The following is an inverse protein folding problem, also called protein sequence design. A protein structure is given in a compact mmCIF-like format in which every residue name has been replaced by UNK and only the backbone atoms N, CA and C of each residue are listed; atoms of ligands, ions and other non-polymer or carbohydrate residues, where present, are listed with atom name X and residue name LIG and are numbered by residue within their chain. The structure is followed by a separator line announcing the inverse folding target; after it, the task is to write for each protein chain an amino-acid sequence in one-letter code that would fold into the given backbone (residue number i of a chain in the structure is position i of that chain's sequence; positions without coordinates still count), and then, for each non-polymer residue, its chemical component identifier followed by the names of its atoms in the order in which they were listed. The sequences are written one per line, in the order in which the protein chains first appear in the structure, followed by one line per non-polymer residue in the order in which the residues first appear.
data_IF_918507147713
#
_entry.id   IF_918507147713
#
_cell.length_a   1.000
_cell.length_b   1.000
_cell.length_c   1.000
_cell.angle_alpha   90.00
_cell.angle_beta   90.00
_cell.angle_gamma   90.00
#
_symmetry.space_group_name_H-M   'P 1'
#
loop_
_entity.id
_entity.type
_entity.pdbx_description
1 polymer ?
#
# COMPACT_ATOMS: atom_id res chain seq x y z
N UNK A 1 -6.03 -18.80 -1.68
CA UNK A 1 -7.20 -18.48 -1.84
C UNK A 1 -8.49 -19.53 -1.90
N UNK A 2 -8.22 -20.35 -2.65
CA UNK A 2 -9.02 -22.15 -2.51
C UNK A 2 -9.40 -22.14 -0.81
N UNK A 3 -9.01 -22.37 -0.11
CA UNK A 3 -9.30 -22.39 1.16
C UNK A 3 -9.70 -21.51 1.78
N UNK A 4 -9.21 -19.68 1.98
CA UNK A 4 -10.17 -18.62 2.15
C UNK A 4 -11.71 -18.69 1.25
N UNK A 5 -12.19 -19.21 -0.10
CA UNK A 5 -13.52 -19.67 -0.37
C UNK A 5 -14.15 -20.70 -0.12
N UNK A 6 -13.64 -22.09 0.58
CA UNK A 6 -14.29 -23.38 0.99
C UNK A 6 -14.80 -22.34 2.46
N UNK A 7 -14.10 -22.05 3.40
CA UNK A 7 -14.17 -21.23 4.55
C UNK A 7 -15.08 -20.14 4.86
N UNK A 8 -15.45 -19.15 3.54
CA UNK A 8 -16.07 -18.20 3.14
C UNK A 8 -15.76 -17.22 4.12
N UNK A 9 -14.45 -16.85 4.14
CA UNK A 9 -13.62 -15.97 5.53
C UNK A 9 -12.06 -16.08 5.11
N UNK A 10 -12.09 -14.71 4.90
CA UNK A 10 -10.00 -14.56 4.81
C UNK A 10 -10.12 -12.97 4.13
N UNK A 11 -8.81 -12.53 4.36
CA UNK A 11 -8.80 -10.64 4.33
C UNK A 11 -7.18 -11.02 3.25
N UNK A 12 -6.60 -10.38 2.48
CA UNK A 12 -5.98 -10.01 1.46
C UNK A 12 -5.97 -8.85 1.88
N UNK A 13 -4.27 -8.31 2.12
CA UNK A 13 -3.97 -7.06 1.99
C UNK A 13 -2.79 -6.67 1.11
N UNK A 14 -2.90 -6.34 0.16
CA UNK A 14 -1.66 -5.73 -0.73
C UNK A 14 -0.74 -4.72 0.06
N UNK A 15 0.72 -4.93 -0.09
CA UNK A 15 1.50 -4.01 -0.01
C UNK A 15 1.99 -2.96 -1.45
N UNK A 16 1.32 -1.94 -1.77
CA UNK A 16 1.57 -1.26 -2.76
C UNK A 16 2.32 0.08 -2.58
N UNK A 17 2.48 1.01 -3.34
CA UNK A 17 3.03 2.38 -3.44
C UNK A 17 2.45 3.70 -3.75
N UNK A 18 2.58 4.83 -3.57
CA UNK A 18 2.00 6.26 -3.84
C UNK A 18 2.54 6.01 -5.66
N UNK A 19 3.94 5.70 -6.01
CA UNK A 19 4.01 5.41 -7.02
C UNK A 19 3.15 5.02 -8.41
N UNK A 20 2.33 4.18 -7.13
CA UNK A 20 1.47 3.19 -8.21
C UNK A 20 0.01 4.07 -8.64
N UNK A 21 -0.10 5.14 -7.97
CA UNK A 21 -0.90 6.36 -8.26
C UNK A 21 -0.68 7.07 -8.98
N UNK A 22 0.59 7.71 -8.55
CA UNK A 22 0.92 9.01 -9.31
C UNK A 22 1.95 9.07 -10.43
N UNK A 23 2.87 8.07 -10.30
CA UNK A 23 3.70 7.66 -10.97
C UNK A 23 4.78 8.37 -10.30
N UNK A 24 6.39 7.47 -11.18
CA UNK A 24 7.76 8.39 -10.78
C UNK A 24 8.52 8.43 -11.83
N UNK A 25 9.10 9.41 -12.43
CA UNK A 25 9.70 9.73 -13.14
C UNK A 25 11.09 9.10 -12.88
N UNK A 26 11.59 8.32 -13.94
CA UNK A 26 12.88 6.99 -13.73
C UNK A 26 12.65 5.67 -13.05
N UNK A 27 11.09 5.40 -12.86
CA UNK A 27 10.52 4.59 -12.03
C UNK A 27 9.13 3.89 -13.08
N UNK A 28 9.50 3.76 -14.57
CA UNK A 28 8.20 3.38 -15.16
C UNK A 28 7.64 1.67 -14.79
N UNK A 29 8.60 0.88 -14.62
CA UNK A 29 8.28 -0.28 -14.36
C UNK A 29 7.75 -0.55 -13.06
N UNK A 30 8.33 0.27 -12.23
CA UNK A 30 8.02 0.10 -10.61
C UNK A 30 6.50 0.26 -10.37
N UNK A 31 6.20 1.87 -11.19
CA UNK A 31 5.08 2.20 -10.53
C UNK A 31 4.22 1.64 -11.92
N UNK A 32 4.64 1.05 -12.78
CA UNK A 32 3.25 -0.17 -13.66
C UNK A 32 3.16 -1.11 -12.82
N UNK A 33 4.52 -1.99 -11.92
CA UNK A 33 3.97 -3.34 -11.17
C UNK A 33 2.98 -2.83 -9.77
N UNK A 34 3.16 -1.78 -9.33
CA UNK A 34 2.47 -1.01 -8.61
C UNK A 34 0.64 -0.69 -8.76
N UNK A 35 0.96 0.25 -9.87
CA UNK A 35 -0.39 0.21 -10.69
C UNK A 35 -1.04 -1.01 -11.05
N UNK A 36 -0.45 -1.94 -11.19
CA UNK A 36 -1.21 -3.40 -11.85
C UNK A 36 -1.38 -4.10 -10.56
N UNK A 37 -0.59 -4.23 -9.56
CA UNK A 37 -1.30 -4.60 -7.90
C UNK A 37 -3.01 -3.77 -7.51
N UNK A 38 -2.40 -2.40 -7.59
CA UNK A 38 -3.47 -1.79 -7.21
C UNK A 38 -5.37 -2.16 -7.87
N UNK A 39 -4.98 -2.53 -9.34
CA UNK A 39 -5.96 -3.11 -10.31
C UNK A 39 -6.33 -4.43 -9.76
N UNK A 40 -5.44 -4.99 -9.68
CA UNK A 40 -5.49 -6.61 -9.32
C UNK A 40 -6.47 -6.50 -8.12
N UNK A 41 -5.89 -5.40 -6.71
CA UNK A 41 -6.57 -5.56 -5.61
C UNK A 41 -8.21 -5.47 -5.52
N UNK A 42 -8.28 -4.05 -6.90
CA UNK A 42 -9.51 -3.85 -7.18
C UNK A 42 -10.34 -5.22 -7.80
N UNK A 43 -9.89 -5.67 -8.76
CA UNK A 43 -10.73 -6.99 -8.93
C UNK A 43 -10.71 -7.89 -8.50
N UNK A 44 -9.97 -8.68 -7.77
CA UNK A 44 -9.99 -9.27 -6.91
C UNK A 44 -10.75 -9.31 -5.37
N UNK A 45 -10.86 -8.13 -5.44
CA UNK A 45 -12.41 -7.31 -4.36
C UNK A 45 -13.51 -7.72 -4.69
N UNK A 46 -13.55 -7.12 -5.86
CA UNK A 46 -14.91 -7.70 -6.88
C UNK A 46 -15.51 -9.56 -7.05
N UNK A 47 -14.58 -9.99 -7.51
CA UNK A 47 -14.24 -11.28 -7.59
C UNK A 47 -14.86 -12.54 -6.06
N UNK A 48 -14.04 -11.92 -5.07
CA UNK A 48 -14.40 -12.41 -4.08
C UNK A 48 -15.18 -12.18 -2.97
N UNK A 49 -15.47 -10.63 -2.81
CA UNK A 49 -16.35 -10.35 -2.16
C UNK A 49 -17.86 -11.21 -1.66
N UNK A 50 -17.83 -11.85 -2.57
CA UNK A 50 -19.06 -12.94 -2.66
C UNK A 50 -18.81 -14.35 -1.73
N UNK A 51 -17.44 -14.60 -1.59
CA UNK A 51 -17.67 -15.24 -0.74
C UNK A 51 -16.68 -14.44 0.49
N UNK A 52 -16.87 -13.38 0.95
CA UNK A 52 -16.84 -12.93 2.18
C UNK A 52 -14.95 -12.69 2.34
N UNK A 53 -14.32 -12.32 1.44
CA UNK A 53 -13.26 -12.37 1.27
C UNK A 53 -12.71 -10.69 0.98
N UNK A 54 -12.16 -9.90 2.23
CA UNK A 54 -12.16 -8.61 1.35
C UNK A 54 -10.80 -8.55 0.77
N UNK A 55 -10.62 -7.41 -0.30
CA UNK A 55 -8.68 -7.31 -0.83
C UNK A 55 -8.88 -5.86 -0.99
N UNK A 56 -7.68 -5.54 0.31
CA UNK A 56 -7.41 -4.07 0.69
C UNK A 56 -6.06 -3.62 0.05
N UNK A 57 -5.17 -3.01 -0.53
CA UNK A 57 -3.91 -2.79 -0.56
C UNK A 57 -3.48 -1.26 0.70
N UNK A 58 -2.45 -1.10 0.89
CA UNK A 58 -1.60 -0.05 1.43
C UNK A 58 -0.84 0.82 0.17
N UNK A 59 -1.42 1.86 0.01
CA UNK A 59 -0.43 2.43 -0.90
C UNK A 59 0.70 3.20 0.02
N UNK A 60 2.03 3.00 -0.03
CA UNK A 60 3.05 3.65 1.44
C UNK A 60 3.71 4.28 0.01
N UNK A 61 3.95 5.65 1.13
CA UNK A 61 4.86 6.25 0.36
C UNK A 61 6.49 6.47 0.91
N UNK A 62 7.17 7.32 1.14
CA UNK A 62 8.32 6.99 1.82
C UNK A 62 8.28 6.59 2.83
N UNK A 63 9.11 5.43 2.92
CA UNK A 63 9.16 4.83 4.41
C UNK A 63 10.72 4.64 4.24
N UNK A 64 11.05 4.41 5.94
CA UNK A 64 12.40 4.59 6.72
C UNK A 64 12.78 3.28 6.41
N UNK A 65 13.65 2.77 5.18
CA UNK A 65 13.69 1.52 5.20
C UNK A 65 14.83 1.32 4.70
N UNK A 66 16.01 0.17 4.20
CA UNK A 66 17.06 -0.16 3.57
C UNK A 66 16.86 0.46 2.19
N UNK A 67 15.85 0.36 1.39
CA UNK A 67 15.44 0.87 -0.12
C UNK A 67 15.72 2.29 0.05
N UNK A 68 15.70 2.64 1.05
CA UNK A 68 15.93 4.46 1.17
C UNK A 68 17.27 4.74 1.87
N UNK A 69 17.73 3.94 2.45
CA UNK A 69 19.25 3.42 3.08
C UNK A 69 20.35 4.56 2.34
N UNK A 70 20.55 4.14 0.62
CA UNK A 70 21.21 4.45 0.08
C UNK A 70 21.15 6.29 -0.35
N UNK A 71 20.05 6.61 0.22
CA UNK A 71 19.67 8.62 -0.06
C UNK A 71 21.05 9.15 1.29
N UNK A 72 22.06 9.81 0.61
CA UNK A 72 23.01 10.75 1.44
C UNK A 72 21.92 11.62 2.50
N UNK A 73 22.99 12.58 3.17
CA UNK A 73 21.73 13.30 4.07
C UNK A 73 20.93 14.13 3.64
N UNK A 74 21.74 15.01 2.30
CA UNK A 74 21.30 16.25 1.77
C UNK A 74 20.09 15.33 0.87
N UNK A 75 20.21 14.38 -0.12
CA UNK A 75 19.13 13.77 -0.57
C UNK A 75 18.04 13.04 0.36
N UNK A 76 17.88 12.63 1.53
CA UNK A 76 16.99 13.14 2.59
C UNK A 76 16.39 13.76 3.15
N UNK A 77 17.17 14.94 2.74
CA UNK A 77 16.20 16.44 3.67
C UNK A 77 15.27 17.08 2.76
N UNK A 78 15.96 16.86 1.66
CA UNK A 78 15.23 17.20 0.04
C UNK A 78 14.04 16.39 0.26
N UNK A 79 13.98 15.39 -0.10
CA UNK A 79 12.75 14.96 -0.36
C UNK A 79 12.06 14.56 1.47
N UNK A 80 12.03 14.79 2.05
CA UNK A 80 11.55 15.03 3.22
C UNK A 80 10.80 16.73 3.27
N UNK A 81 11.34 17.58 3.06
CA UNK A 81 10.53 18.50 2.91
C UNK A 81 9.82 18.66 1.48
N UNK A 82 10.13 17.48 0.97
CA UNK A 82 8.68 17.59 -0.38
C UNK A 82 7.42 16.72 0.23
N UNK A 83 7.98 16.22 1.36
CA UNK A 83 6.40 15.18 2.33
C UNK A 83 5.98 16.19 2.98
N UNK A 84 4.12 16.69 3.17
CA UNK A 84 4.19 17.42 4.10
C UNK A 84 3.80 17.36 5.36
N UNK A 85 4.12 15.76 6.05
CA UNK A 85 4.44 15.51 7.16
C UNK A 85 6.31 15.98 7.64
N UNK A 86 6.42 15.97 6.78
CA UNK A 86 7.96 16.15 7.14
C UNK A 86 9.04 15.22 7.44
N UNK A 87 8.26 14.29 7.57
CA UNK A 87 9.38 12.81 7.33
C UNK A 87 9.27 12.11 7.12
N UNK A 88 9.90 10.68 6.63
CA UNK A 88 9.31 9.50 5.90
C UNK A 88 8.72 8.57 7.48
N UNK A 89 7.54 8.13 6.74
CA UNK A 89 7.27 7.06 7.49
C UNK A 89 8.02 5.64 7.97
N UNK A 90 7.80 5.21 8.74
CA UNK A 90 7.86 3.97 9.69
C UNK A 90 7.83 3.12 8.95
N UNK A 91 8.44 1.89 8.72
CA UNK A 91 7.78 0.29 8.73
C UNK A 91 6.77 0.07 9.73
N UNK A 92 7.16 0.28 11.43
CA UNK A 92 6.24 0.41 12.25
C UNK A 92 4.95 0.51 11.97
N UNK A 93 4.95 1.99 11.57
CA UNK A 93 3.52 2.64 11.00
C UNK A 93 2.80 1.87 10.08
N UNK A 94 3.57 1.36 9.22
CA UNK A 94 2.78 0.24 7.95
C UNK A 94 2.35 -1.23 8.61
N UNK A 95 3.11 -1.43 10.14
CA UNK A 95 2.60 -3.09 10.24
C UNK A 95 1.24 -2.58 10.97
N UNK A 96 1.47 -1.16 11.84
CA UNK A 96 -0.14 -0.86 12.45
C UNK A 96 -1.20 -0.60 11.77
N UNK A 97 -0.73 -0.41 10.17
CA UNK A 97 -2.06 0.40 9.58
C UNK A 97 -2.41 -1.25 8.82
N UNK A 98 -1.57 -2.23 8.68
CA UNK A 98 -1.56 -3.97 8.14
C UNK A 98 -2.64 -4.44 9.22
N UNK A 99 -2.59 -4.26 10.50
CA UNK A 99 -3.12 -5.17 11.78
C UNK A 99 -4.32 -4.49 11.65
N UNK A 100 -4.41 -3.01 12.15
CA UNK A 100 -5.97 -2.62 11.64
C UNK A 100 -6.75 -3.04 10.48
N UNK A 101 -6.15 -3.20 9.57
CA UNK A 101 -7.11 -3.50 8.32
C UNK A 101 -7.12 -4.76 8.09
N UNK A 102 -6.45 -6.14 8.76
CA UNK A 102 -6.78 -7.44 9.35
C UNK A 102 -7.92 -7.51 10.21
N UNK A 103 -8.17 -6.18 10.76
CA UNK A 103 -9.29 -6.16 11.87
C UNK A 103 -10.70 -5.39 11.27
N UNK A 104 -10.32 -4.95 10.36
CA UNK A 104 -11.51 -3.98 9.49
C UNK A 104 -12.87 -5.07 9.26
N UNK A 105 -14.06 -4.47 9.35
CA UNK A 105 -15.36 -4.20 9.30
C UNK A 105 -15.13 -5.38 7.62
N UNK A 106 -16.17 -6.33 7.09
CA UNK A 106 -16.30 -6.80 6.15
C UNK A 106 -16.65 -6.51 5.21
N UNK A 107 -17.09 -5.53 5.35
CA UNK A 107 -17.80 -4.16 4.38
C UNK A 107 -17.01 -3.42 3.80
N UNK A 108 -15.61 -3.50 4.37
CA UNK A 108 -14.75 -2.71 3.98
C UNK A 108 -13.62 -4.13 2.42
N UNK A 109 -13.33 -3.66 1.32
CA UNK A 109 -13.13 -4.35 0.22
C UNK A 109 -12.36 -3.46 -0.90
N UNK A 110 -11.77 -3.88 -1.46
CA UNK A 110 -11.30 -3.29 -2.85
C UNK A 110 -10.66 -1.65 -2.29
N UNK A 111 -9.88 -1.31 -1.74
CA UNK A 111 -9.80 -0.19 -1.05
C UNK A 111 -8.10 -0.10 -0.86
N UNK A 112 -7.54 1.04 -1.84
CA UNK A 112 -6.15 1.62 -1.54
C UNK A 112 -6.05 2.45 -0.36
N UNK A 113 -5.59 2.69 0.14
CA UNK A 113 -5.18 2.87 1.59
C UNK A 113 -3.71 3.81 1.37
N UNK A 114 -3.73 4.98 1.27
CA UNK A 114 -2.84 6.35 1.15
C UNK A 114 -1.99 5.99 2.52
N UNK A 115 -0.71 5.82 2.98
CA UNK A 115 -0.30 6.08 4.19
C UNK A 115 1.09 6.58 3.56
N UNK A 116 1.26 8.08 3.10
CA UNK A 116 2.36 9.21 2.78
C UNK A 116 2.56 10.40 3.52
N UNK A 117 1.82 10.39 4.56
CA UNK A 117 2.70 11.56 5.14
C UNK A 117 2.07 12.48 4.36
N UNK A 118 0.99 13.25 3.59
CA UNK A 118 0.29 13.73 2.73
C UNK A 118 0.99 14.37 1.40
N UNK A 119 2.20 12.97 1.18
CA UNK A 119 2.45 13.94 -0.45
C UNK A 119 2.23 13.36 -1.77
N UNK A 120 0.90 12.64 -1.29
CA UNK A 120 -0.46 12.90 -3.13
C UNK A 120 -1.37 12.93 -2.59
#
# INVERSE_FOLDING_TARGET
IPHMVAEKQGKIINISSIWGTSGASCEAAYSASKAGLNGLTRALAKELAPSNIQVNAVSCGVIDTEMNARLDQEERLVLEEEIPAGRFGTPEEVAELVLKLADAPPYMTGQIIGLDGGFI
#
